data_IF_927256994855
#
_entry.id   IF_927256994855
#
_cell.length_a   1.000
_cell.length_b   1.000
_cell.length_c   1.000
_cell.angle_alpha   90.00
_cell.angle_beta   90.00
_cell.angle_gamma   90.00
#
_symmetry.space_group_name_H-M   'P 1'
#
loop_
_entity.id
_entity.type
_entity.pdbx_description
1 polymer ?
#
# COMPACT_ATOMS: atom_id res chain seq x y z
N UNK A 1 -1.50 9.30 -8.14
CA UNK A 1 -2.72 8.80 -7.92
C UNK A 1 -2.98 7.26 -8.26
N UNK A 2 -4.37 6.85 -7.18
CA UNK A 2 -4.19 5.57 -7.17
C UNK A 2 -4.55 4.38 -8.17
N UNK A 3 -3.89 3.55 -8.58
CA UNK A 3 -4.38 2.53 -9.77
C UNK A 3 -5.78 1.67 -9.60
N UNK A 4 -6.43 1.55 -10.34
CA UNK A 4 -7.57 0.70 -9.64
C UNK A 4 -6.80 -0.67 -9.75
N UNK A 5 -6.36 -1.11 -10.75
CA UNK A 5 -5.46 -2.43 -10.89
C UNK A 5 -4.49 -2.26 -11.43
N UNK A 6 -3.77 -3.15 -11.40
CA UNK A 6 -2.21 -3.63 -12.00
C UNK A 6 -2.26 -4.74 -12.35
N UNK A 7 -1.11 -5.00 -13.14
CA UNK A 7 -0.47 -7.20 -13.16
C UNK A 7 0.46 -7.44 -12.51
N UNK A 8 1.17 -8.21 -12.04
CA UNK A 8 2.15 -8.31 -11.42
C UNK A 8 2.63 -10.28 -11.79
N UNK A 9 3.55 -10.54 -12.51
CA UNK A 9 3.94 -11.66 -12.96
C UNK A 9 2.65 -13.02 -13.35
N UNK A 10 1.77 -12.02 -14.12
CA UNK A 10 0.34 -12.42 -14.63
C UNK A 10 -0.52 -12.45 -13.77
N UNK A 11 -0.38 -12.17 -12.70
CA UNK A 11 -1.99 -11.60 -11.40
C UNK A 11 -2.02 -10.63 -11.54
N UNK A 12 -3.24 -10.18 -12.13
CA UNK A 12 -4.40 -8.77 -11.68
C UNK A 12 -4.62 -8.43 -10.62
N UNK A 13 -4.20 -7.65 -9.59
CA UNK A 13 -3.78 -7.06 -8.43
C UNK A 13 -5.22 -5.78 -8.56
N UNK A 14 -6.09 -6.00 -7.94
CA UNK A 14 -6.97 -4.98 -7.45
C UNK A 14 -7.26 -4.14 -6.38
N UNK A 15 -7.10 -2.43 -6.00
CA UNK A 15 -6.96 -1.56 -5.60
C UNK A 15 -8.18 -1.18 -5.01
N UNK A 16 -8.73 -1.45 -3.62
CA UNK A 16 -9.48 -0.67 -2.83
C UNK A 16 -9.55 0.13 -2.12
N UNK A 17 -10.18 1.25 -2.61
CA UNK A 17 -10.03 2.38 -0.97
C UNK A 17 -11.80 2.38 -0.46
N UNK A 18 -10.93 2.15 0.76
CA UNK A 18 -12.22 2.51 1.25
C UNK A 18 -12.57 3.28 2.41
N UNK A 19 -13.72 3.84 2.89
CA UNK A 19 -14.27 5.04 3.69
C UNK A 19 -14.62 4.88 5.17
N UNK A 20 -13.52 3.82 5.68
CA UNK A 20 -13.76 3.04 6.77
C UNK A 20 -12.46 2.31 7.60
N UNK A 21 -12.64 2.89 9.16
CA UNK A 21 -11.05 2.21 9.26
C UNK A 21 -10.74 0.79 9.26
N UNK A 22 -9.63 0.41 8.76
CA UNK A 22 -9.26 -0.77 8.39
C UNK A 22 -8.87 -1.47 9.85
N UNK A 23 -8.85 -2.39 10.68
CA UNK A 23 -8.66 -3.68 11.62
C UNK A 23 -8.81 -2.88 13.26
N UNK A 24 -9.74 -2.51 13.64
CA UNK A 24 -9.83 -1.35 14.61
C UNK A 24 -9.15 -0.40 14.76
N UNK A 25 -8.62 0.13 13.72
CA UNK A 25 -7.33 1.68 13.46
C UNK A 25 -6.43 1.30 13.53
N UNK A 26 -5.42 0.14 13.71
CA UNK A 26 -4.15 0.15 13.30
C UNK A 26 -3.71 0.14 12.08
N UNK A 27 -4.12 -0.48 11.34
CA UNK A 27 -3.49 -0.48 9.81
C UNK A 27 -4.53 -0.03 9.19
N UNK A 28 -3.74 0.59 7.95
CA UNK A 28 -4.32 2.00 7.09
C UNK A 28 -4.25 1.19 5.57
N UNK A 29 -3.61 -0.07 5.54
CA UNK A 29 -3.22 -0.58 4.10
C UNK A 29 -3.30 -2.30 4.86
N UNK A 30 -4.00 -2.89 3.53
CA UNK A 30 -3.69 -4.30 3.49
C UNK A 30 -3.63 -5.27 2.17
N UNK A 31 -2.31 -5.71 2.44
CA UNK A 31 -2.11 -6.14 1.04
C UNK A 31 -3.07 -7.77 1.35
N UNK A 32 -3.62 -7.92 0.78
CA UNK A 32 -4.34 -9.62 0.73
C UNK A 32 -3.95 -10.73 -0.66
N UNK A 33 -3.14 -11.08 -0.21
CA UNK A 33 -1.89 -12.02 -1.55
C UNK A 33 -3.10 -13.53 -1.88
N UNK A 34 -3.19 -13.95 -1.42
CA UNK A 34 -4.43 -15.07 -2.32
C UNK A 34 -5.60 -14.39 -3.12
N UNK A 35 -6.14 -13.28 -2.04
CA UNK A 35 -7.43 -12.48 -3.04
C UNK A 35 -7.02 -11.61 -4.62
N UNK A 36 -5.65 -11.51 -4.47
CA UNK A 36 -4.97 -10.09 -5.39
C UNK A 36 -5.62 -9.29 -5.14
N UNK A 37 -6.00 -8.70 -3.82
CA UNK A 37 -6.33 -7.33 -3.53
C UNK A 37 -5.51 -6.10 -2.34
N UNK A 38 -5.31 -5.20 -2.88
CA UNK A 38 -4.76 -4.03 -1.78
C UNK A 38 -6.19 -3.05 -1.37
N UNK A 39 -6.16 -3.20 0.06
CA UNK A 39 -7.04 -2.36 0.50
C UNK A 39 -6.36 -1.38 1.36
N UNK A 40 -6.93 0.21 0.96
CA UNK A 40 -6.29 1.13 1.81
C UNK A 40 -7.59 1.81 2.00
N UNK A 41 -7.42 2.13 3.72
CA UNK A 41 -8.39 3.11 4.23
C UNK A 41 -8.13 4.67 4.29
N UNK A 42 -9.05 5.27 4.28
CA UNK A 42 -8.34 6.58 4.05
C UNK A 42 -8.72 6.98 5.78
N UNK A 43 -9.64 6.56 6.09
CA UNK A 43 -9.45 6.91 7.89
C UNK A 43 -8.53 6.13 8.95
N UNK A 44 -7.79 6.71 9.70
CA UNK A 44 -6.94 6.09 10.59
C UNK A 44 -7.30 6.62 12.20
N UNK A 45 -6.76 5.81 13.14
CA UNK A 45 -6.66 6.28 14.49
C UNK A 45 -5.97 7.42 14.71
N UNK A 46 -5.97 7.93 15.71
CA UNK A 46 -4.69 8.77 16.68
C UNK A 46 -5.85 9.40 17.91
N UNK A 47 -4.56 8.28 18.56
CA UNK A 47 -5.59 8.04 19.74
C UNK A 47 -7.19 7.53 19.90
N UNK A 48 -8.20 8.62 20.89
CA UNK A 48 -9.15 7.99 20.49
C UNK A 48 -10.48 8.91 19.44
N UNK A 49 -9.15 9.56 18.60
CA UNK A 49 -9.43 10.13 17.63
C UNK A 49 -9.75 9.65 16.24
N UNK A 50 -10.68 9.90 15.57
CA UNK A 50 -10.67 9.19 13.56
C UNK A 50 -10.67 10.01 12.83
N UNK A 51 -9.55 10.02 12.25
CA UNK A 51 -8.74 11.07 11.28
C UNK A 51 -9.15 10.40 9.82
N UNK A 52 -9.25 11.68 8.87
CA UNK A 52 -9.34 11.46 7.63
C UNK A 52 -7.40 11.41 7.39
N UNK A 53 -6.87 10.47 6.62
CA UNK A 53 -5.74 10.54 5.97
C UNK A 53 -5.93 11.65 4.40
N UNK A 54 -4.66 11.81 4.37
CA UNK A 54 -4.57 12.79 2.82
C UNK A 54 -4.03 12.17 1.58
N UNK A 55 -4.04 12.76 0.91
CA UNK A 55 -3.43 12.07 -0.49
C UNK A 55 -2.16 11.59 0.07
N UNK A 56 -1.62 12.36 0.32
CA UNK A 56 0.16 11.46 0.18
C UNK A 56 0.29 10.10 1.12
N UNK A 57 -0.48 10.13 2.26
CA UNK A 57 -0.68 9.19 3.04
C UNK A 57 -0.93 7.89 2.61
N UNK A 58 -2.42 8.34 1.84
CA UNK A 58 -3.15 6.68 1.37
C UNK A 58 -2.10 6.71 -0.33
N UNK A 59 -1.35 7.76 -1.06
CA UNK A 59 -0.49 6.80 -1.79
C UNK A 59 0.95 6.57 -1.45
N UNK A 60 1.53 6.82 -0.16
CA UNK A 60 2.29 6.12 -0.01
C UNK A 60 2.24 4.59 0.84
N UNK A 61 0.98 4.54 1.49
CA UNK A 61 0.11 3.11 1.66
C UNK A 61 0.19 2.25 1.25
N UNK A 62 -0.49 2.76 -0.53
CA UNK A 62 -0.38 2.36 -1.54
C UNK A 62 0.74 1.18 -1.57
N UNK A 63 1.88 2.35 -1.69
CA UNK A 63 3.24 2.04 -2.63
C UNK A 63 4.25 0.72 -1.42
N UNK A 64 3.47 1.29 -0.06
CA UNK A 64 4.10 0.28 0.89
C UNK A 64 3.17 -1.41 0.69
N UNK A 65 2.18 -1.57 0.57
CA UNK A 65 1.13 -2.85 0.09
C UNK A 65 1.91 -2.71 -1.06
N UNK A 66 2.05 -2.48 -2.07
CA UNK A 66 3.14 -2.89 -3.31
C UNK A 66 3.81 -3.48 -3.34
N UNK A 67 5.04 -3.50 -2.67
CA UNK A 67 6.21 -3.91 -2.50
C UNK A 67 6.14 -5.25 -1.80
N UNK A 68 4.70 -5.47 -0.42
CA UNK A 68 4.50 -6.25 -0.23
C UNK A 68 4.03 -7.53 -1.31
N UNK A 69 3.17 -6.81 -2.31
CA UNK A 69 2.29 -7.54 -3.13
C UNK A 69 3.68 -8.68 -4.30
N UNK A 70 4.99 -7.49 -4.05
CA UNK A 70 5.83 -7.66 -4.89
C UNK A 70 6.66 -8.82 -4.54
N UNK A 71 7.17 -8.74 -3.31
CA UNK A 71 8.10 -9.65 -2.43
C UNK A 71 6.98 -10.85 -1.98
N UNK A 72 6.35 -10.92 -2.38
CA UNK A 72 5.19 -12.27 -1.92
C UNK A 72 5.60 -13.29 -3.31
N UNK A 73 5.08 -12.36 -4.51
CA UNK A 73 4.90 -12.80 -5.63
C UNK A 73 6.62 -12.89 -5.86
N UNK A 74 7.45 -12.62 -5.93
CA UNK A 74 9.22 -13.32 -5.77
C UNK A 74 9.38 -13.98 -4.91
N UNK A 75 8.44 -14.56 -4.14
CA UNK A 75 8.52 -15.73 -2.77
C UNK A 75 9.94 -15.24 -1.84
N UNK A 76 10.19 -14.11 -1.38
CA UNK A 76 11.24 -13.54 -0.59
C UNK A 76 10.64 -13.10 0.33
N UNK A 77 9.78 -14.20 1.18
CA UNK A 77 8.89 -13.88 2.41
C UNK A 77 9.99 -13.59 3.60
N UNK A 78 11.54 -13.59 3.66
CA UNK A 78 12.01 -12.78 4.30
C UNK A 78 12.27 -11.22 4.54
N UNK A 79 12.36 -10.93 3.04
CA UNK A 79 12.62 -9.30 2.81
C UNK A 79 10.87 -8.71 3.01
N UNK A 80 10.04 -9.58 2.79
CA UNK A 80 8.32 -9.49 2.84
C UNK A 80 8.33 -8.94 4.34
N UNK A 81 8.81 -9.58 5.76
CA UNK A 81 8.63 -9.69 6.27
C UNK A 81 9.42 -8.58 7.74
N UNK A 82 10.48 -8.19 6.35
CA UNK A 82 11.17 -6.67 7.25
C UNK A 82 10.27 -5.71 6.58
N UNK A 83 9.46 -5.15 7.95
CA UNK A 83 8.27 -3.38 7.82
C UNK A 83 9.83 -2.14 7.21
N UNK A 84 11.11 -2.73 7.89
CA UNK A 84 11.93 -1.71 7.75
C UNK A 84 11.80 -1.51 6.10
N UNK A 85 12.41 -2.75 5.65
CA UNK A 85 12.96 -2.74 4.19
C UNK A 85 11.56 -2.02 3.56
N UNK A 86 10.78 -2.86 3.35
CA UNK A 86 9.30 -2.51 2.65
C UNK A 86 8.72 -1.02 2.68
N UNK A 87 8.78 -0.16 3.67
CA UNK A 87 8.44 1.08 4.35
C UNK A 87 9.06 2.10 3.29
N UNK A 88 11.00 1.85 3.51
CA UNK A 88 11.92 2.58 3.11
C UNK A 88 12.11 2.72 1.65
N UNK A 89 11.45 0.95 1.10
CA UNK A 89 11.48 1.01 -0.24
C UNK A 89 10.20 1.49 -1.11
N UNK A 90 9.09 1.41 -0.07
CA UNK A 90 8.15 2.27 -0.63
C UNK A 90 7.85 3.93 -0.82
N UNK A 91 8.69 4.32 0.57
CA UNK A 91 8.75 5.63 0.41
C UNK A 91 9.84 6.41 -0.68
N UNK A 92 10.54 5.80 -0.76
CA UNK A 92 11.55 5.98 -2.04
C UNK A 92 10.63 5.78 -3.52
N UNK A 93 10.33 5.01 -3.86
CA UNK A 93 9.48 4.46 -4.83
C UNK A 93 8.52 5.37 -4.91
N UNK A 94 7.37 5.80 -4.14
CA UNK A 94 6.47 6.86 -4.08
C UNK A 94 7.28 7.76 -4.37
N UNK A 95 8.34 8.94 -3.94
CA UNK A 95 9.46 9.95 -4.06
C UNK A 95 9.33 9.84 -5.80
N UNK A 96 9.81 8.50 -5.94
CA UNK A 96 10.52 8.62 -7.37
C UNK A 96 8.87 9.17 -8.54
N UNK A 97 7.72 8.23 -8.39
CA UNK A 97 6.76 8.26 -9.23
C UNK A 97 6.17 9.71 -9.25
N UNK A 98 6.10 10.53 -8.08
CA UNK A 98 5.78 11.56 -7.64
C UNK A 98 6.93 12.64 -8.26
N UNK A 99 7.81 12.66 -7.97
CA UNK A 99 8.79 13.64 -8.93
C UNK A 99 9.13 13.59 -9.66
N UNK A 100 8.73 12.27 -10.85
CA UNK A 100 9.47 12.41 -12.04
C UNK A 100 8.62 13.21 -13.14
N UNK A 101 9.87 13.76 -14.32
CA UNK A 101 8.95 14.49 -14.73
C UNK A 101 9.39 14.18 -16.21
N UNK A 102 8.71 14.25 -17.12
CA UNK A 102 8.28 12.76 -18.88
C UNK A 102 9.11 14.30 -19.88
N UNK A 103 9.71 14.14 -20.39
CA UNK A 103 10.61 15.18 -21.46
C UNK A 103 9.01 15.35 -22.59
#
# INVERSE_FOLDING_TARGET
MLPKSFDLLGHTIKVKLIKKLLDKGVNVGESNDPENTITISNKYKDGDKVKTANDDYIEHTFYHELVHQILTKMGEYKLNNNEKFVDNFAALLYQFEKSKKFK
#
